data_IF_874183765794
#
_entry.id   IF_874183765794
#
_cell.length_a   1.000
_cell.length_b   1.000
_cell.length_c   1.000
_cell.angle_alpha   90.00
_cell.angle_beta   90.00
_cell.angle_gamma   90.00
#
_symmetry.space_group_name_H-M   'P 1'
#
loop_
_entity.id
_entity.type
_entity.pdbx_description
1 polymer ?
#
# COMPACT_ATOMS: atom_id res chain seq x y z
N UNK A 1 7.17 -19.91 -0.42
CA UNK A 1 5.79 -20.38 0.50
C UNK A 1 4.65 -20.59 -0.28
N UNK A 2 3.96 -21.21 -0.30
CA UNK A 2 2.46 -20.59 -1.29
C UNK A 2 1.72 -19.54 -0.71
N UNK A 3 1.42 -18.77 -1.98
CA UNK A 3 0.83 -17.66 -1.40
C UNK A 3 -0.85 -18.20 -1.60
N UNK A 4 -1.34 -18.20 -0.08
CA UNK A 4 -2.60 -18.54 0.15
C UNK A 4 -4.42 -17.49 0.03
N UNK A 5 -4.15 -17.07 -0.50
CA UNK A 5 -5.21 -15.80 -1.38
C UNK A 5 -6.16 -16.86 -1.25
N UNK A 6 -7.52 -16.23 -1.11
CA UNK A 6 -8.86 -16.26 -1.32
C UNK A 6 -9.07 -15.97 -2.75
N UNK A 7 -9.17 -17.43 -3.20
CA UNK A 7 -9.69 -17.09 -4.87
C UNK A 7 -11.47 -16.59 -4.73
N UNK A 8 -11.89 -17.46 -4.21
CA UNK A 8 -13.40 -17.59 -4.22
C UNK A 8 -14.51 -17.66 -2.96
N UNK A 9 -15.06 -17.80 -2.77
CA UNK A 9 -16.05 -18.10 -1.82
C UNK A 9 -17.36 -18.89 -2.72
N UNK A 10 -17.86 -20.29 -2.22
CA UNK A 10 -19.35 -20.60 -2.70
C UNK A 10 -19.65 -21.12 -1.74
N UNK A 11 -20.77 -20.68 -1.19
CA UNK A 11 -22.16 -21.21 -1.03
C UNK A 11 -22.73 -22.21 -0.71
N UNK A 12 -22.75 -23.23 -0.16
CA UNK A 12 -23.50 -24.64 -0.85
C UNK A 12 -24.57 -24.71 0.19
N UNK A 13 -25.83 -24.60 -0.37
CA UNK A 13 -27.10 -24.84 0.48
C UNK A 13 -27.59 -26.22 0.72
N UNK A 14 -28.32 -26.59 1.74
CA UNK A 14 -28.85 -27.79 2.27
C UNK A 14 -29.54 -28.96 0.76
N UNK A 15 -30.09 -27.55 0.15
CA UNK A 15 -30.91 -27.92 -1.29
C UNK A 15 -30.21 -28.48 -2.33
N UNK A 16 -29.02 -28.02 -2.06
CA UNK A 16 -27.14 -28.65 -3.42
C UNK A 16 -28.16 -27.28 -4.15
N UNK A 17 -28.41 -26.03 -3.85
CA UNK A 17 -27.43 -25.24 -4.40
C UNK A 17 -26.48 -24.16 -4.50
N UNK A 18 -25.60 -24.24 -4.87
CA UNK A 18 -24.54 -22.73 -4.79
C UNK A 18 -24.50 -21.61 -4.93
N UNK A 19 -24.04 -20.74 -4.61
CA UNK A 19 -23.86 -19.85 -4.54
C UNK A 19 -22.64 -19.16 -4.75
N UNK A 20 -22.37 -18.39 -5.54
CA UNK A 20 -20.47 -17.75 -5.56
C UNK A 20 -20.72 -16.37 -4.94
N UNK A 21 -19.98 -16.49 -4.24
CA UNK A 21 -19.75 -14.83 -3.50
C UNK A 21 -18.40 -14.50 -3.69
N UNK A 22 -18.03 -12.74 -4.20
CA UNK A 22 -17.20 -12.28 -4.63
C UNK A 22 -16.63 -11.84 -3.67
N UNK A 23 -15.55 -11.50 -2.88
CA UNK A 23 -14.54 -12.10 -1.67
C UNK A 23 -14.72 -10.55 -1.26
N UNK A 24 -15.01 -9.93 -2.15
CA UNK A 24 -15.17 -7.83 -2.05
C UNK A 24 -16.48 -8.12 -1.12
N UNK A 25 -17.61 -8.45 -1.24
CA UNK A 25 -18.89 -9.22 -1.10
C UNK A 25 -18.75 -9.28 0.98
N UNK A 26 -17.51 -10.35 1.00
CA UNK A 26 -17.52 -10.78 2.47
C UNK A 26 -17.75 -9.72 3.18
N UNK A 27 -18.44 -10.11 4.13
CA UNK A 27 -18.09 -9.24 5.64
C UNK A 27 -17.01 -9.51 6.56
N UNK A 28 -16.49 -8.34 6.53
CA UNK A 28 -14.72 -8.02 6.94
C UNK A 28 -14.21 -8.79 8.90
N UNK A 29 -15.47 -9.30 9.44
CA UNK A 29 -15.60 -10.26 10.71
C UNK A 29 -15.17 -11.91 9.78
N UNK A 30 -15.48 -12.00 8.81
CA UNK A 30 -15.70 -13.25 7.93
C UNK A 30 -14.36 -13.84 7.37
N UNK A 31 -13.65 -12.27 6.83
CA UNK A 31 -12.52 -12.15 6.56
C UNK A 31 -11.02 -12.21 7.71
N UNK A 32 -11.42 -11.71 8.55
CA UNK A 32 -11.04 -11.85 10.28
C UNK A 32 -10.41 -13.27 10.43
N UNK A 33 -11.98 -13.75 10.72
CA UNK A 33 -11.97 -15.36 10.60
C UNK A 33 -11.08 -15.91 9.87
N UNK A 34 -11.21 -15.88 8.04
CA UNK A 34 -10.28 -16.54 7.40
C UNK A 34 -8.50 -16.20 7.72
N UNK A 35 -8.64 -15.10 8.02
CA UNK A 35 -7.19 -14.62 8.25
C UNK A 35 -6.34 -15.43 9.67
N UNK A 36 -7.47 -15.54 10.67
CA UNK A 36 -6.75 -16.69 11.69
C UNK A 36 -6.58 -17.92 11.36
N UNK A 37 -7.10 -18.53 10.38
CA UNK A 37 -6.61 -19.84 9.89
C UNK A 37 -5.76 -19.90 8.53
N UNK A 38 -5.23 -18.96 8.21
CA UNK A 38 -3.85 -18.58 7.42
C UNK A 38 -4.54 -18.49 5.79
N UNK A 39 -5.25 -17.73 6.16
CA UNK A 39 -5.85 -17.18 4.22
C UNK A 39 -5.51 -15.82 4.62
N UNK A 40 -5.00 -15.10 3.36
CA UNK A 40 -4.42 -13.92 3.17
C UNK A 40 -5.68 -12.98 3.15
N UNK A 41 -5.62 -12.08 3.84
CA UNK A 41 -7.32 -11.14 3.63
C UNK A 41 -6.86 -10.28 2.08
N UNK A 42 -7.49 -10.66 1.12
CA UNK A 42 -7.43 -10.40 -0.01
C UNK A 42 -7.84 -9.01 0.06
N UNK A 43 -6.45 -8.18 -0.05
CA UNK A 43 -7.35 -6.21 0.15
C UNK A 43 -8.16 -6.48 -1.23
N UNK A 44 -9.37 -6.04 -0.20
CA UNK A 44 -10.36 -5.15 -1.39
C UNK A 44 -9.51 -4.49 -2.46
N UNK A 45 -10.09 -5.56 -3.64
CA UNK A 45 -9.41 -4.62 -4.78
C UNK A 45 -10.15 -3.19 -5.20
N UNK A 46 -9.50 -2.48 -4.10
CA UNK A 46 -9.58 -1.03 -4.64
C UNK A 46 -8.68 -0.48 -4.59
N UNK A 47 -7.61 -1.37 -5.70
CA UNK A 47 -6.26 -1.11 -5.79
C UNK A 47 -5.79 0.89 -5.79
N UNK A 48 -6.00 1.30 -4.97
CA UNK A 48 -5.67 2.91 -5.08
C UNK A 48 -4.02 3.07 -5.08
N UNK A 49 -3.53 2.39 -5.29
CA UNK A 49 -2.24 1.97 -5.15
C UNK A 49 -1.81 3.65 -6.00
N UNK A 50 -0.74 4.29 -5.00
CA UNK A 50 -0.56 6.10 -5.05
C UNK A 50 0.85 5.58 -5.37
N UNK A 51 1.55 6.53 -5.98
CA UNK A 51 3.32 6.46 -6.36
C UNK A 51 3.87 7.80 -5.80
N UNK A 52 4.79 7.88 -5.24
CA UNK A 52 6.24 8.90 -5.45
C UNK A 52 6.52 8.84 -6.33
N UNK A 53 6.61 9.60 -7.05
CA UNK A 53 7.30 9.78 -8.52
C UNK A 53 8.50 11.04 -7.84
N UNK A 54 9.48 10.43 -7.96
CA UNK A 54 10.76 11.42 -7.64
C UNK A 54 11.94 11.99 -8.82
N UNK A 55 11.93 13.08 -8.96
CA UNK A 55 13.04 13.42 -10.11
C UNK A 55 14.12 14.29 -8.96
N UNK A 56 15.38 13.44 -9.70
CA UNK A 56 16.88 13.74 -9.50
C UNK A 56 16.96 14.79 -10.35
N UNK A 57 18.33 15.41 -9.86
CA UNK A 57 18.80 16.87 -10.14
C UNK A 57 19.24 16.06 -11.88
N UNK A 58 19.71 14.79 -12.42
CA UNK A 58 20.63 14.36 -13.06
C UNK A 58 19.77 13.75 -14.62
N UNK A 59 17.78 13.92 -13.80
CA UNK A 59 17.59 13.97 -14.90
C UNK A 59 17.03 12.52 -14.65
N UNK A 60 16.98 11.46 -13.78
CA UNK A 60 16.61 10.37 -13.26
C UNK A 60 15.58 10.71 -12.55
N UNK A 61 14.60 9.71 -13.04
CA UNK A 61 12.98 9.35 -12.26
C UNK A 61 12.55 8.04 -12.02
N UNK A 62 12.55 8.02 -10.04
CA UNK A 62 12.34 6.79 -9.35
C UNK A 62 10.94 7.04 -9.13
N UNK A 63 10.09 5.82 -8.78
CA UNK A 63 8.73 5.99 -8.70
C UNK A 63 9.06 4.55 -7.17
N UNK A 64 8.12 5.26 -6.23
CA UNK A 64 8.18 4.66 -4.96
C UNK A 64 6.49 4.30 -4.80
N UNK A 65 6.47 2.86 -4.37
CA UNK A 65 5.35 2.88 -4.11
C UNK A 65 4.65 3.15 -2.45
N UNK A 66 3.23 3.79 -2.62
CA UNK A 66 2.93 4.15 -0.98
C UNK A 66 1.61 3.90 -0.61
N UNK A 67 1.16 3.47 0.27
CA UNK A 67 -0.32 3.06 0.56
C UNK A 67 -1.24 4.26 -0.01
N UNK A 68 -2.56 3.50 -0.28
CA UNK A 68 -3.46 4.26 -1.68
C UNK A 68 -4.51 5.23 -1.22
N UNK A 69 -4.46 5.41 0.60
CA UNK A 69 -4.65 6.87 1.43
C UNK A 69 -3.90 7.48 1.34
N UNK A 70 -2.69 7.64 1.00
CA UNK A 70 -1.45 8.84 0.72
C UNK A 70 -1.88 10.09 -0.19
N UNK A 71 -2.37 11.57 0.78
CA UNK A 71 -3.08 12.77 0.15
C UNK A 71 -2.30 13.52 -0.18
N UNK A 72 -1.09 13.52 0.05
CA UNK A 72 0.02 14.60 0.30
C UNK A 72 1.34 14.01 0.77
N UNK A 73 2.36 14.44 0.34
CA UNK A 73 4.03 15.12 1.06
C UNK A 73 3.98 16.45 2.16
N UNK A 74 3.68 15.65 3.59
CA UNK A 74 3.58 16.53 4.23
C UNK A 74 5.13 16.94 4.65
N UNK A 75 6.10 16.42 4.45
CA UNK A 75 7.53 16.91 4.50
C UNK A 75 8.28 16.11 4.03
N UNK A 76 9.89 16.93 3.47
CA UNK A 76 10.96 15.80 2.82
C UNK A 76 11.87 16.47 4.16
N UNK A 77 12.65 15.48 4.86
CA UNK A 77 14.03 15.78 5.58
C UNK A 77 15.14 15.30 5.08
N UNK A 78 16.12 16.23 5.35
CA UNK A 78 17.56 15.64 5.40
C UNK A 78 18.09 15.68 6.59
N UNK A 79 18.33 14.59 7.00
CA UNK A 79 19.04 15.12 8.23
C UNK A 79 20.37 15.21 8.16
N UNK A 80 21.25 16.28 8.41
CA UNK A 80 22.31 16.54 8.22
C UNK A 80 23.37 15.48 8.76
N UNK A 81 23.74 14.08 8.51
CA UNK A 81 24.88 13.33 7.96
C UNK A 81 25.02 13.21 6.69
N UNK A 82 26.27 12.75 6.67
CA UNK A 82 26.67 11.64 5.57
C UNK A 82 25.99 10.63 5.22
N UNK A 83 24.83 10.59 5.15
CA UNK A 83 23.45 9.39 4.84
C UNK A 83 23.46 9.36 3.36
N UNK A 84 23.54 8.54 2.68
CA UNK A 84 23.27 8.05 1.21
C UNK A 84 21.34 7.72 1.51
N UNK A 85 21.03 7.80 2.27
CA UNK A 85 19.29 7.80 2.89
C UNK A 85 18.74 8.80 2.88
N UNK A 86 17.53 9.16 2.01
CA UNK A 86 16.93 10.47 3.01
C UNK A 86 15.08 10.15 3.62
N UNK A 87 14.38 10.65 4.15
CA UNK A 87 13.25 10.02 4.18
C UNK A 87 11.98 11.57 4.08
N UNK A 88 11.05 10.62 3.32
CA UNK A 88 10.02 11.63 3.00
C UNK A 88 8.71 11.31 4.24
N UNK A 89 7.95 11.87 4.49
CA UNK A 89 7.12 11.84 5.69
C UNK A 89 5.39 12.12 4.40
N UNK A 90 4.64 11.42 4.36
CA UNK A 90 3.50 11.10 3.85
C UNK A 90 2.23 11.20 4.53
N UNK A 91 1.32 12.07 4.32
CA UNK A 91 0.45 12.36 4.86
C UNK A 91 -1.13 10.87 5.00
N UNK A 92 -1.44 10.59 5.54
CA UNK A 92 -2.30 9.52 5.07
C UNK A 92 -3.85 9.84 5.95
N UNK A 93 -5.14 9.22 4.76
CA UNK A 93 -6.36 9.87 5.06
C UNK A 93 -7.17 9.26 6.40
N UNK A 94 -6.97 8.01 6.29
CA UNK A 94 -7.09 6.94 7.12
C UNK A 94 -6.57 6.72 8.43
N UNK A 95 -5.61 7.22 8.71
CA UNK A 95 -4.46 7.31 10.00
C UNK A 95 -3.96 8.59 10.45
N UNK A 96 -4.32 8.83 11.88
CA UNK A 96 -3.83 9.50 12.55
C UNK A 96 -2.25 9.92 12.34
N UNK A 97 -1.56 8.85 12.19
CA UNK A 97 0.02 8.90 11.75
C UNK A 97 0.44 8.53 10.59
N UNK A 98 1.57 9.93 10.22
CA UNK A 98 2.22 9.84 8.77
C UNK A 98 2.97 8.81 8.51
N UNK A 99 2.71 8.46 6.98
CA UNK A 99 3.84 7.49 7.21
C UNK A 99 5.19 7.85 6.40
N UNK A 100 6.28 6.80 6.85
CA UNK A 100 7.72 7.10 6.38
C UNK A 100 8.45 6.51 5.69
N UNK A 101 8.90 7.19 4.01
CA UNK A 101 8.97 6.61 3.19
C UNK A 101 10.78 6.79 3.19
N UNK A 102 11.39 5.44 3.06
CA UNK A 102 12.91 5.65 3.04
C UNK A 102 13.23 5.47 1.51
N UNK A 103 14.20 6.55 0.99
CA UNK A 103 14.90 6.80 -0.32
C UNK A 103 16.43 5.81 0.12
N UNK A 104 16.96 5.18 -0.90
CA UNK A 104 18.59 4.99 -0.88
C UNK A 104 18.98 5.37 -2.08
N UNK A 105 19.23 6.93 -1.76
CA UNK A 105 20.48 8.07 -2.60
C UNK A 105 20.51 9.03 -1.80
N UNK A 106 21.35 9.97 -2.67
CA UNK A 106 21.68 11.32 -2.20
C UNK A 106 20.72 12.25 -1.86
N UNK A 107 20.15 12.70 -0.88
CA UNK A 107 19.00 13.21 -0.58
C UNK A 107 18.92 14.73 -0.92
N UNK A 108 20.35 15.10 -1.48
CA UNK A 108 20.62 16.70 -1.98
C UNK A 108 20.02 17.12 -2.99
N UNK A 109 20.66 15.86 -4.33
CA UNK A 109 19.99 15.66 -5.51
C UNK A 109 18.77 15.62 -6.02
N UNK A 110 17.87 15.33 -4.91
CA UNK A 110 16.22 15.58 -5.17
C UNK A 110 15.59 16.69 -5.93
N UNK A 111 15.06 16.88 -6.76
CA UNK A 111 15.05 18.28 -7.69
C UNK A 111 13.36 18.22 -7.32
N UNK A 112 12.12 17.49 -7.44
CA UNK A 112 11.06 17.63 -7.16
C UNK A 112 10.61 15.90 -6.84
N UNK A 113 9.35 16.04 -5.95
CA UNK A 113 8.74 15.21 -5.34
C UNK A 113 7.07 15.12 -6.11
N UNK A 114 6.13 13.68 -6.21
CA UNK A 114 4.72 13.66 -7.16
C UNK A 114 3.99 12.90 -6.66
N UNK A 115 3.35 12.88 -5.92
CA UNK A 115 2.06 12.03 -5.64
C UNK A 115 1.34 11.77 -6.92
N UNK A 116 1.15 10.47 -7.57
CA UNK A 116 0.53 10.00 -8.74
C UNK A 116 -0.37 8.60 -8.43
#
# INVERSE_FOLDING_TARGET
MLDKKIQKVVVQYDDGLEQEIPVSNLPEKMLSELAAIGFEKNGTEGDSRRYLLLEWKDGWKEVVRVPGDVTELIRYFVIRRPEDKGRLVVERKDSDYPELVEIIRKPKELKRVTVV
#
